data_IF_027262808790
#
_entry.id   IF_027262808790
#
_cell.length_a   1.000
_cell.length_b   1.000
_cell.length_c   1.000
_cell.angle_alpha   90.00
_cell.angle_beta   90.00
_cell.angle_gamma   90.00
#
_symmetry.space_group_name_H-M   'P 1'
#
loop_
_entity.id
_entity.type
_entity.pdbx_description
1 polymer ?
#
# COMPACT_ATOMS: atom_id res chain seq x y z
N UNK A 1 10.49 24.83 -49.99
CA UNK A 1 9.35 25.23 -48.81
C UNK A 1 8.32 24.04 -48.46
N UNK A 2 8.16 22.95 -47.79
CA UNK A 2 7.06 22.30 -47.78
C UNK A 2 6.85 21.94 -46.34
N UNK A 3 5.65 22.93 -45.50
CA UNK A 3 5.58 23.14 -44.16
C UNK A 3 5.08 21.15 -43.85
N UNK A 4 5.48 20.35 -43.06
CA UNK A 4 4.87 18.75 -42.65
C UNK A 4 3.97 19.34 -41.57
N UNK A 5 2.98 19.14 -41.81
CA UNK A 5 2.12 19.26 -40.35
C UNK A 5 2.70 17.65 -39.68
N UNK A 6 2.81 17.91 -38.34
CA UNK A 6 3.07 17.02 -37.33
C UNK A 6 1.64 16.91 -36.67
N UNK A 7 0.83 15.57 -37.08
CA UNK A 7 -0.09 15.48 -36.05
C UNK A 7 0.43 14.72 -34.71
N UNK A 8 -0.04 15.33 -33.73
CA UNK A 8 0.52 14.47 -32.25
C UNK A 8 -0.82 13.58 -31.79
N UNK A 9 -0.87 12.29 -31.74
CA UNK A 9 -1.32 11.93 -31.29
C UNK A 9 -1.13 11.49 -29.84
N UNK A 10 -2.20 12.24 -29.23
CA UNK A 10 -1.81 12.23 -27.51
C UNK A 10 -2.15 10.45 -27.36
N UNK A 11 -1.42 9.68 -26.76
CA UNK A 11 -1.85 8.40 -26.48
C UNK A 11 -2.13 8.45 -24.84
N UNK A 12 -3.58 8.64 -24.38
CA UNK A 12 -3.99 8.29 -23.15
C UNK A 12 -3.46 6.98 -22.47
N UNK A 13 -2.57 6.94 -21.79
CA UNK A 13 -2.05 5.22 -20.83
C UNK A 13 -3.20 5.67 -19.54
N UNK A 14 -4.38 5.25 -19.48
CA UNK A 14 -5.09 4.96 -18.77
C UNK A 14 -4.56 3.40 -18.04
N UNK A 15 -3.48 3.86 -16.68
CA UNK A 15 -3.19 3.15 -15.72
C UNK A 15 -3.91 2.64 -14.46
N UNK A 16 -4.67 1.37 -14.66
CA UNK A 16 -5.26 0.57 -14.04
C UNK A 16 -4.25 0.25 -12.89
N UNK A 17 -4.48 0.58 -11.72
CA UNK A 17 -4.10 0.08 -10.44
C UNK A 17 -4.12 -1.68 -10.81
N UNK A 18 -3.53 -2.33 -11.06
CA UNK A 18 -3.26 -3.94 -10.99
C UNK A 18 -2.51 -4.47 -9.79
N UNK A 19 -3.59 -5.38 -9.08
CA UNK A 19 -3.22 -5.92 -8.09
C UNK A 19 -2.20 -7.07 -8.34
N UNK A 20 -1.15 -7.09 -7.01
CA UNK A 20 -0.12 -8.55 -7.55
C UNK A 20 -0.07 -9.21 -6.56
N UNK A 21 0.36 -10.24 -6.53
CA UNK A 21 0.79 -11.36 -5.48
C UNK A 21 1.96 -10.75 -4.90
N UNK A 22 2.32 -10.55 -3.32
CA UNK A 22 3.30 -10.33 -2.47
C UNK A 22 3.24 -11.40 -1.39
N UNK A 23 4.50 -11.10 -0.70
CA UNK A 23 4.36 -11.33 0.37
C UNK A 23 4.57 -10.52 1.42
N UNK A 24 3.61 -10.58 2.23
CA UNK A 24 2.87 -9.28 3.33
C UNK A 24 2.42 -9.60 4.57
N UNK A 25 2.68 -9.22 5.79
CA UNK A 25 2.40 -9.27 6.85
C UNK A 25 1.79 -7.60 7.76
N UNK A 26 0.68 -8.18 8.55
CA UNK A 26 0.42 -7.01 9.89
C UNK A 26 0.50 -7.64 11.03
N UNK A 27 1.25 -6.60 11.83
CA UNK A 27 1.40 -6.63 13.23
C UNK A 27 0.84 -5.82 14.01
N UNK A 28 -0.34 -5.98 15.07
CA UNK A 28 -0.59 -5.15 15.76
C UNK A 28 -0.62 -5.17 17.15
N UNK A 29 -0.64 -4.39 18.06
CA UNK A 29 -0.04 -3.99 19.53
C UNK A 29 0.81 -6.09 19.98
N UNK A 30 1.59 -6.01 18.90
CA UNK A 30 2.75 -6.91 19.37
C UNK A 30 2.29 -8.30 19.15
N UNK A 31 0.57 -8.08 18.35
CA UNK A 31 0.11 -9.96 17.68
C UNK A 31 0.03 -9.84 16.06
N UNK A 32 0.32 -10.86 15.66
CA UNK A 32 0.05 -11.00 14.21
C UNK A 32 -0.74 -11.20 13.53
N UNK A 33 -1.67 -10.35 13.02
CA UNK A 33 -3.23 -10.54 12.60
C UNK A 33 -3.10 -11.68 11.39
N UNK A 34 -1.47 -11.40 10.19
CA UNK A 34 -1.78 -12.39 9.28
C UNK A 34 -0.20 -12.02 9.03
N UNK A 35 0.52 -13.22 8.30
CA UNK A 35 1.45 -13.46 7.44
C UNK A 35 0.78 -14.37 6.26
N UNK A 36 2.08 -13.93 5.09
CA UNK A 36 2.08 -14.93 3.93
C UNK A 36 1.40 -14.05 2.53
N UNK A 37 0.84 -14.52 1.44
CA UNK A 37 0.57 -14.24 0.26
C UNK A 37 -0.56 -13.11 0.81
N UNK A 38 -0.27 -12.12 -0.21
CA UNK A 38 -1.75 -11.18 -0.06
C UNK A 38 -2.26 -10.50 -1.42
N UNK A 39 -2.85 -9.94 -1.81
CA UNK A 39 -2.56 -9.25 -3.03
C UNK A 39 -2.23 -7.32 -2.54
N UNK A 40 -1.46 -7.23 -3.24
CA UNK A 40 -0.64 -5.53 -3.18
C UNK A 40 -0.93 -4.99 -4.56
N UNK A 41 -1.27 -3.61 -3.65
CA UNK A 41 -1.45 -2.67 -5.06
C UNK A 41 -1.52 -1.38 -5.01
N UNK A 42 -0.60 -1.12 -5.66
CA UNK A 42 0.05 0.54 -5.31
C UNK A 42 -0.28 1.66 -6.13
N UNK A 43 -0.47 2.76 -5.43
CA UNK A 43 -0.60 4.24 -6.20
C UNK A 43 0.70 4.62 -6.82
N UNK A 44 0.55 5.90 -7.13
CA UNK A 44 1.79 6.70 -8.09
C UNK A 44 3.10 6.96 -7.23
N UNK A 45 2.50 7.73 -6.27
CA UNK A 45 3.13 8.56 -4.51
C UNK A 45 3.60 7.84 -4.15
N UNK A 46 3.52 6.07 -3.75
CA UNK A 46 4.28 5.15 -3.13
C UNK A 46 3.21 4.25 -2.32
N UNK A 47 2.17 5.24 -1.88
CA UNK A 47 1.16 4.36 -1.61
C UNK A 47 0.50 3.14 -1.98
N UNK A 48 -0.31 2.74 -0.66
CA UNK A 48 -0.52 1.07 -1.11
C UNK A 48 -1.57 0.14 -0.24
N UNK A 49 -2.07 -0.68 -1.10
CA UNK A 49 -3.42 -1.56 -0.20
C UNK A 49 -2.50 -2.98 -0.15
N UNK A 50 -2.98 -3.46 0.91
CA UNK A 50 -3.27 -5.18 1.35
C UNK A 50 -4.13 -5.93 1.66
N UNK A 51 -4.21 -6.69 0.71
CA UNK A 51 -5.71 -7.76 1.19
C UNK A 51 -5.21 -9.21 0.92
N UNK A 52 -5.58 -9.53 2.46
CA UNK A 52 -4.97 -10.31 3.07
C UNK A 52 -6.43 -11.95 2.73
N UNK A 53 -5.82 -12.95 1.98
CA UNK A 53 -7.07 -13.78 2.00
C UNK A 53 -7.95 -14.42 3.03
N UNK A 54 -7.30 -13.88 4.14
CA UNK A 54 -8.13 -13.94 5.23
C UNK A 54 -9.57 -13.14 5.73
N UNK A 55 -9.46 -11.84 4.66
CA UNK A 55 -10.25 -10.44 4.55
C UNK A 55 -9.88 -9.40 5.75
N UNK A 56 -8.40 -9.14 5.68
CA UNK A 56 -8.05 -8.09 6.25
C UNK A 56 -7.38 -7.01 5.00
N UNK A 57 -7.98 -5.71 5.43
CA UNK A 57 -7.74 -4.62 4.51
C UNK A 57 -6.16 -3.98 4.92
N UNK A 58 -5.77 -3.58 4.49
CA UNK A 58 -4.41 -2.87 5.16
C UNK A 58 -4.31 -1.47 4.05
N UNK A 59 -4.42 -0.14 4.51
CA UNK A 59 -3.79 0.83 3.52
C UNK A 59 -2.96 1.67 4.37
N UNK A 60 -2.02 2.29 3.87
CA UNK A 60 -0.35 2.64 4.06
C UNK A 60 -0.32 4.27 2.98
N UNK A 61 -0.76 5.03 3.04
CA UNK A 61 -1.06 6.57 3.01
C UNK A 61 0.01 7.31 2.74
N UNK A 62 0.93 7.47 2.03
CA UNK A 62 2.21 8.13 1.97
C UNK A 62 2.22 9.58 2.24
N UNK A 63 2.53 10.12 3.19
CA UNK A 63 1.64 11.91 3.66
C UNK A 63 3.21 12.62 3.78
N UNK A 64 4.43 12.04 3.44
CA UNK A 64 5.48 12.34 3.54
C UNK A 64 6.88 11.99 3.47
N UNK A 65 7.99 12.01 2.68
CA UNK A 65 8.91 10.88 2.55
C UNK A 65 9.70 10.22 3.88
N UNK A 66 9.44 8.87 3.88
CA UNK A 66 9.85 8.02 5.10
C UNK A 66 8.84 8.01 5.81
N UNK A 67 7.63 8.85 5.76
CA UNK A 67 5.80 9.18 6.96
C UNK A 67 4.46 8.43 5.96
N UNK A 68 3.93 7.31 6.58
CA UNK A 68 2.75 7.51 6.00
C UNK A 68 1.45 7.47 6.95
N UNK A 69 0.50 7.32 6.58
CA UNK A 69 -0.53 7.01 7.62
C UNK A 69 -1.02 6.12 7.33
N UNK A 70 -1.44 5.06 8.91
CA UNK A 70 -1.57 3.73 8.10
C UNK A 70 -2.97 3.29 8.85
N UNK A 71 -3.90 2.78 8.06
CA UNK A 71 -5.24 2.01 8.42
C UNK A 71 -5.57 0.02 7.95
N UNK A 72 -6.14 0.17 8.99
CA UNK A 72 -6.38 -1.03 8.77
C UNK A 72 -8.36 -1.19 9.01
N UNK A 73 -8.82 -2.79 8.69
CA UNK A 73 -10.21 -2.99 9.11
C UNK A 73 -10.13 -3.41 10.16
N UNK A 74 -9.91 -3.85 11.37
CA UNK A 74 -10.04 -3.99 12.74
C UNK A 74 -10.23 -5.35 12.71
N UNK A 75 -10.12 -6.07 14.13
CA UNK A 75 -10.42 -7.19 15.06
C UNK A 75 -11.60 -8.02 14.34
N UNK A 76 -12.61 -7.04 14.27
CA UNK A 76 -13.86 -7.29 13.66
C UNK A 76 -13.90 -7.42 11.65
N UNK A 77 -13.04 -7.93 11.22
CA UNK A 77 -12.66 -7.66 9.88
C UNK A 77 -13.59 -7.12 9.01
N UNK A 78 -13.78 -5.48 9.13
CA UNK A 78 -14.44 -4.57 7.94
C UNK A 78 -14.27 -4.59 6.90
N UNK A 79 -15.40 -4.53 5.93
CA UNK A 79 -15.31 -4.47 4.84
C UNK A 79 -14.34 -3.30 4.19
N UNK A 80 -13.77 -2.23 4.95
CA UNK A 80 -12.79 -1.57 4.39
C UNK A 80 -11.75 -1.29 5.73
N UNK A 81 -10.59 -0.53 5.53
CA UNK A 81 -9.62 -0.14 6.21
C UNK A 81 -10.02 1.07 6.42
N UNK A 82 -10.58 1.21 7.87
CA UNK A 82 -10.82 2.39 9.05
C UNK A 82 -10.55 2.79 10.04
N UNK A 83 -9.89 1.72 10.80
CA UNK A 83 -9.34 1.72 11.92
C UNK A 83 -7.90 2.11 11.94
N UNK A 84 -7.30 3.44 12.13
CA UNK A 84 -5.99 3.97 12.32
C UNK A 84 -4.94 3.18 12.98
N UNK A 85 -4.03 3.02 12.63
CA UNK A 85 -2.89 2.34 12.68
C UNK A 85 -1.87 3.75 13.63
N UNK A 86 -2.10 4.97 12.93
CA UNK A 86 -1.24 5.70 13.56
C UNK A 86 -0.09 6.42 12.57
N UNK A 87 0.74 7.10 12.68
CA UNK A 87 2.07 7.56 11.74
C UNK A 87 3.11 6.16 11.35
N UNK A 88 3.41 5.67 10.60
CA UNK A 88 4.74 4.13 10.36
C UNK A 88 5.62 5.47 10.05
N UNK A 89 6.53 4.51 10.34
CA UNK A 89 7.63 5.21 8.95
C UNK A 89 8.21 3.99 8.78
N UNK A 90 9.13 4.45 7.71
CA UNK A 90 9.72 3.45 6.52
C UNK A 90 10.67 2.76 7.28
N UNK A 91 10.41 1.65 7.53
CA UNK A 91 12.18 0.68 8.26
C UNK A 91 13.33 1.11 7.45
N UNK A 92 14.71 1.37 8.30
CA UNK A 92 16.11 1.38 7.28
C UNK A 92 16.27 0.12 6.96
N UNK A 93 16.15 -1.18 7.64
CA UNK A 93 16.93 -2.34 7.76
C UNK A 93 15.78 -3.23 6.78
N UNK A 94 14.80 -3.54 6.54
CA UNK A 94 13.91 -4.01 5.72
C UNK A 94 12.81 -2.82 4.77
N UNK A 95 12.68 -1.80 3.71
CA UNK A 95 12.70 -0.89 3.35
C UNK A 95 11.43 -1.84 2.86
N UNK A 96 10.92 -2.60 2.70
CA UNK A 96 9.57 -3.19 2.36
C UNK A 96 8.97 -2.71 3.84
N UNK A 97 8.93 -2.95 5.16
CA UNK A 97 8.11 -2.64 6.16
C UNK A 97 8.09 -1.02 6.66
N UNK A 98 7.21 -0.85 7.11
CA UNK A 98 6.65 0.57 7.97
C UNK A 98 5.99 0.32 9.02
N UNK A 99 6.56 1.04 9.72
CA UNK A 99 6.73 0.88 11.64
C UNK A 99 6.21 1.94 12.30
N UNK A 100 5.77 1.82 13.95
CA UNK A 100 5.69 2.85 14.87
C UNK A 100 5.39 1.17 16.35
N UNK A 101 5.40 1.95 17.27
CA UNK A 101 5.69 1.08 18.84
C UNK A 101 4.29 0.10 18.48
N UNK A 102 3.21 0.34 17.89
CA UNK A 102 2.02 -0.09 18.11
C UNK A 102 1.22 -1.11 16.25
N UNK A 103 2.21 -0.65 15.41
CA UNK A 103 1.91 -1.39 14.48
C UNK A 103 3.31 -1.80 13.68
N UNK A 104 3.37 -2.66 12.74
CA UNK A 104 4.07 -3.06 11.37
C UNK A 104 3.60 -3.62 10.61
N UNK A 105 3.64 -2.88 9.00
CA UNK A 105 3.17 -3.15 7.87
C UNK A 105 4.18 -3.99 7.04
N UNK A 106 4.11 -5.04 6.32
CA UNK A 106 5.83 -5.17 5.27
C UNK A 106 4.44 -5.61 4.16
N UNK A 107 5.44 -5.70 2.60
CA UNK A 107 5.06 -5.77 1.78
C UNK A 107 6.11 -6.00 0.59
N UNK A 108 6.31 -7.16 0.43
CA UNK A 108 7.89 -8.20 -0.32
C UNK A 108 7.74 -8.41 -1.81
#
# INVERSE_FOLDING_TARGET
>A
MRMFLIAVLAVAVDGTAEAKSAACSLTVSKREVFKGACDYTADRDGSFQLVSPSGFFVYVNISAPGQADGYWNGWDKGNHAHTGLGILLREDIDRACWSNGYAQVCAR
#
